data_IF_720649848313
#
_entry.id   IF_720649848313
#
_cell.length_a   1.000
_cell.length_b   1.000
_cell.length_c   1.000
_cell.angle_alpha   90.00
_cell.angle_beta   90.00
_cell.angle_gamma   90.00
#
_symmetry.space_group_name_H-M   'P 1'
#
loop_
_entity.id
_entity.type
_entity.pdbx_description
1 polymer ?
#
# COMPACT_ATOMS: atom_id res chain seq x y z
N UNK A 1 -12.70 -0.65 -1.17
CA UNK A 1 -11.20 -0.43 -1.30
C UNK A 1 -11.05 1.42 -1.26
N UNK A 2 -10.27 1.76 -0.51
CA UNK A 2 -9.75 3.42 -0.45
C UNK A 2 -9.01 3.94 -1.05
N UNK A 3 -9.27 4.33 -2.32
CA UNK A 3 -8.11 5.41 -2.85
C UNK A 3 -8.13 6.91 -3.08
N UNK A 4 -7.23 7.53 -2.80
CA UNK A 4 -7.03 8.93 -2.93
C UNK A 4 -6.31 8.99 -4.62
N UNK A 5 -7.44 9.73 -4.94
CA UNK A 5 -6.94 10.70 -6.51
C UNK A 5 -6.49 11.82 -6.19
N UNK A 6 -5.39 12.22 -6.85
CA UNK A 6 -4.93 13.55 -6.95
C UNK A 6 -4.76 14.14 -8.11
N UNK A 7 -5.04 15.19 -8.26
CA UNK A 7 -4.61 15.60 -9.96
C UNK A 7 -3.84 16.72 -10.03
N UNK A 8 -3.15 16.80 -11.24
CA UNK A 8 -2.15 17.67 -11.50
C UNK A 8 -2.94 19.33 -11.42
N UNK A 9 -2.59 20.20 -10.74
CA UNK A 9 -2.91 21.83 -11.04
C UNK A 9 -3.34 22.13 -12.45
N UNK A 10 -2.61 21.61 -13.16
CA UNK A 10 -2.79 22.37 -14.66
C UNK A 10 -4.29 21.19 -15.45
N UNK A 11 -4.63 20.42 -14.94
CA UNK A 11 -6.04 20.00 -15.26
C UNK A 11 -7.24 20.71 -14.85
N UNK A 12 -8.02 21.88 -15.99
CA UNK A 12 -8.77 22.38 -15.77
C UNK A 12 -10.34 21.94 -15.52
N UNK A 13 -11.10 22.31 -14.76
CA UNK A 13 -12.61 21.57 -14.65
C UNK A 13 -12.95 21.51 -16.31
N UNK A 14 -12.91 21.98 -17.09
CA UNK A 14 -13.43 22.36 -18.26
C UNK A 14 -12.51 21.03 -19.38
N UNK A 15 -11.80 20.03 -18.73
CA UNK A 15 -10.64 19.17 -20.17
C UNK A 15 -11.83 17.66 -19.61
N UNK A 16 -11.48 17.67 -21.07
CA UNK A 16 -12.29 15.93 -20.92
C UNK A 16 -10.63 14.95 -20.02
N UNK A 17 -9.65 15.24 -19.68
CA UNK A 17 -9.24 15.01 -18.08
C UNK A 17 -10.24 15.05 -17.14
N UNK A 18 -10.59 16.29 -16.77
CA UNK A 18 -11.51 16.56 -15.72
C UNK A 18 -13.00 15.66 -15.70
N UNK A 19 -13.83 15.74 -16.77
CA UNK A 19 -14.92 14.96 -17.54
C UNK A 19 -14.24 13.39 -17.28
N UNK A 20 -12.88 12.53 -17.18
CA UNK A 20 -13.01 11.34 -17.07
C UNK A 20 -12.52 10.91 -15.80
N UNK A 21 -11.92 11.62 -15.13
CA UNK A 21 -11.65 11.95 -13.68
C UNK A 21 -13.23 11.68 -12.77
N UNK A 22 -14.17 12.76 -13.48
CA UNK A 22 -15.63 12.77 -12.44
C UNK A 22 -16.00 11.55 -12.89
N UNK A 23 -16.23 11.64 -14.15
CA UNK A 23 -16.93 9.74 -14.40
C UNK A 23 -16.50 8.55 -14.06
N UNK A 24 -14.83 8.29 -14.03
CA UNK A 24 -14.18 7.05 -12.95
C UNK A 24 -14.57 7.28 -11.84
N UNK A 25 -14.83 8.31 -11.12
CA UNK A 25 -14.87 8.79 -9.44
C UNK A 25 -16.16 8.20 -9.61
N UNK A 26 -17.62 8.32 -10.16
CA UNK A 26 -18.89 7.57 -9.89
C UNK A 26 -18.82 6.41 -10.30
N UNK A 27 -18.56 5.73 -11.77
CA UNK A 27 -18.79 4.36 -11.80
C UNK A 27 -18.41 3.61 -10.94
N UNK A 28 -16.70 4.00 -10.05
CA UNK A 28 -16.14 3.30 -9.31
C UNK A 28 -17.05 3.10 -8.20
N UNK A 29 -17.53 4.10 -7.38
CA UNK A 29 -17.85 4.57 -6.23
C UNK A 29 -19.53 3.48 -6.52
N UNK A 30 -20.20 3.41 -7.37
CA UNK A 30 -21.34 1.94 -7.44
C UNK A 30 -20.92 0.96 -7.60
N UNK A 31 -19.38 0.75 -7.63
CA UNK A 31 -19.02 -0.43 -7.54
C UNK A 31 -18.06 -0.61 -6.35
N UNK A 32 -18.49 0.37 -5.38
CA UNK A 32 -18.14 -0.26 -3.91
C UNK A 32 -16.66 0.43 -3.65
N UNK A 33 -16.06 1.12 -4.91
CA UNK A 33 -14.84 2.21 -4.38
C UNK A 33 -15.01 3.17 -3.61
N UNK A 34 -14.37 3.56 -2.39
CA UNK A 34 -14.56 4.77 -1.44
C UNK A 34 -13.24 5.43 -2.04
N UNK A 35 -13.66 6.78 -2.32
CA UNK A 35 -13.00 7.76 -2.72
C UNK A 35 -12.09 8.81 -1.18
N UNK A 36 -10.91 8.95 -0.95
CA UNK A 36 -10.67 9.76 0.16
C UNK A 36 -9.59 10.38 0.08
N UNK A 37 -9.53 11.52 0.75
CA UNK A 37 -8.53 12.68 0.80
C UNK A 37 -7.54 12.57 1.29
N UNK A 38 -7.56 11.98 2.61
CA UNK A 38 -7.23 12.44 4.13
C UNK A 38 -6.60 11.61 4.92
N UNK A 39 -7.09 9.75 4.65
CA UNK A 39 -6.95 9.28 5.94
C UNK A 39 -6.67 7.22 5.10
N UNK A 40 -5.75 6.72 5.91
CA UNK A 40 -5.44 5.48 5.71
C UNK A 40 -6.03 4.86 4.30
N UNK A 41 -5.42 5.36 3.03
CA UNK A 41 -5.70 5.00 2.03
C UNK A 41 -4.72 3.71 1.32
N UNK A 42 -5.58 2.79 0.85
CA UNK A 42 -4.99 1.53 0.27
C UNK A 42 -4.03 1.98 -0.87
N UNK A 43 -4.48 3.18 -1.92
CA UNK A 43 -3.96 3.16 -2.97
C UNK A 43 -3.83 4.84 -3.61
N UNK A 44 -2.42 5.31 -3.92
CA UNK A 44 -2.83 6.71 -4.68
C UNK A 44 -2.91 6.30 -5.78
N UNK A 45 -3.96 7.07 -6.59
CA UNK A 45 -4.28 7.11 -7.70
C UNK A 45 -3.81 9.13 -8.17
N UNK A 46 -3.01 8.85 -8.81
CA UNK A 46 -2.08 10.11 -9.50
C UNK A 46 -2.25 10.81 -11.16
N UNK A 47 -3.03 11.61 -11.28
CA UNK A 47 -3.39 11.86 -12.64
C UNK A 47 -3.01 13.34 -13.06
N UNK A 48 -2.72 13.45 -14.75
CA UNK A 48 -1.98 14.58 -15.30
C UNK A 48 -0.72 14.41 -15.36
N UNK A 49 0.01 15.86 -15.59
CA UNK A 49 1.18 16.52 -15.46
C UNK A 49 2.03 16.25 -13.90
N UNK A 50 3.20 15.77 -14.65
CA UNK A 50 4.43 15.99 -13.04
C UNK A 50 4.27 17.12 -13.23
N UNK A 51 4.37 17.73 -11.68
CA UNK A 51 4.68 18.98 -11.32
C UNK A 51 5.64 18.44 -9.78
N UNK A 52 6.17 19.66 -9.65
CA UNK A 52 7.09 19.31 -7.81
C UNK A 52 5.79 19.06 -6.95
N UNK A 53 5.18 19.68 -7.08
CA UNK A 53 3.89 19.30 -6.02
C UNK A 53 3.60 17.71 -6.21
N UNK A 54 3.57 17.42 -7.25
CA UNK A 54 3.13 15.59 -7.20
C UNK A 54 4.43 15.04 -6.86
N UNK A 55 5.02 15.34 -7.55
CA UNK A 55 7.09 14.69 -7.26
C UNK A 55 7.16 14.58 -5.84
N UNK A 56 6.79 15.37 -5.04
CA UNK A 56 6.26 15.48 -3.18
C UNK A 56 5.72 14.78 -2.96
N UNK A 57 4.40 14.58 -3.46
CA UNK A 57 3.46 13.55 -2.78
C UNK A 57 4.16 12.12 -3.05
N UNK A 58 4.87 12.11 -4.19
CA UNK A 58 5.46 10.57 -4.65
C UNK A 58 6.02 9.69 -3.60
N UNK A 59 7.19 11.02 -3.39
CA UNK A 59 7.69 10.69 -2.06
C UNK A 59 7.64 10.17 -1.22
N UNK A 60 6.71 11.27 -0.28
CA UNK A 60 5.85 11.00 1.05
C UNK A 60 5.26 9.60 0.74
N UNK A 61 4.34 9.41 -0.16
CA UNK A 61 3.62 8.59 -0.54
C UNK A 61 4.67 7.13 -0.32
N UNK A 62 6.03 6.80 -1.15
CA UNK A 62 7.03 5.86 -0.70
C UNK A 62 7.31 5.37 0.33
N UNK A 63 7.83 6.81 0.89
CA UNK A 63 8.68 6.83 2.10
C UNK A 63 7.48 6.16 3.20
N UNK A 64 6.11 5.78 3.07
CA UNK A 64 4.99 5.46 3.96
C UNK A 64 5.25 4.17 2.99
N UNK A 65 5.38 4.15 2.16
CA UNK A 65 5.12 2.41 1.39
C UNK A 65 3.63 2.14 0.97
N UNK A 66 3.26 3.08 0.48
CA UNK A 66 1.84 3.45 -0.36
C UNK A 66 2.20 3.23 -1.77
N UNK A 67 1.40 2.17 -2.73
CA UNK A 67 0.71 1.92 -3.93
C UNK A 67 0.82 3.04 -4.30
N UNK A 68 1.25 3.35 -5.68
CA UNK A 68 0.49 4.39 -6.37
C UNK A 68 0.45 4.07 -7.51
N UNK A 69 -0.18 4.35 -8.29
CA UNK A 69 -0.87 4.27 -9.66
C UNK A 69 -0.79 5.53 -10.20
N UNK A 70 0.24 6.16 -11.43
CA UNK A 70 0.32 7.21 -12.17
C UNK A 70 -0.28 7.21 -13.50
N UNK A 71 -1.28 8.14 -13.40
CA UNK A 71 -2.00 8.05 -14.75
C UNK A 71 -1.32 9.51 -15.93
N UNK A 72 -0.66 9.42 -17.01
CA UNK A 72 -0.26 10.96 -17.44
C UNK A 72 -1.35 11.30 -18.18
N UNK A 73 -2.30 10.65 -18.49
CA UNK A 73 -3.48 11.15 -19.42
C UNK A 73 -3.18 12.02 -20.33
N UNK A 74 -1.89 11.32 -21.79
CA UNK A 74 -1.32 12.08 -22.62
C UNK A 74 0.07 13.44 -22.02
N UNK A 75 -0.11 13.93 -21.02
CA UNK A 75 0.63 15.03 -20.63
C UNK A 75 2.09 14.52 -20.68
N UNK A 76 2.39 13.59 -20.94
CA UNK A 76 3.69 13.08 -21.37
C UNK A 76 4.89 13.33 -22.13
N UNK A 77 4.39 14.58 -23.27
CA UNK A 77 4.80 14.95 -24.56
C UNK A 77 6.16 15.71 -23.72
N UNK A 78 5.66 16.47 -22.95
CA UNK A 78 6.27 17.52 -22.42
C UNK A 78 7.39 17.19 -21.59
N UNK A 79 8.08 15.99 -21.11
CA UNK A 79 8.67 15.34 -20.03
C UNK A 79 10.53 15.11 -20.61
N UNK A 80 10.68 15.47 -21.52
CA UNK A 80 11.80 14.94 -22.46
C UNK A 80 12.99 15.85 -21.40
N UNK A 81 13.92 15.54 -21.19
CA UNK A 81 15.20 15.92 -20.07
C UNK A 81 14.95 16.57 -19.05
N UNK A 82 13.54 16.85 -18.17
CA UNK A 82 13.41 17.16 -17.21
C UNK A 82 13.67 16.67 -15.82
N UNK A 83 14.73 17.25 -14.69
CA UNK A 83 15.28 16.83 -13.84
C UNK A 83 14.08 16.13 -12.65
N UNK A 84 12.66 16.54 -13.39
CA UNK A 84 11.26 15.44 -12.40
C UNK A 84 11.69 14.64 -13.04
N UNK A 85 11.44 14.30 -14.15
CA UNK A 85 11.31 12.75 -15.14
C UNK A 85 12.46 12.05 -14.32
N UNK A 86 13.50 12.35 -13.91
CA UNK A 86 15.10 11.97 -13.56
C UNK A 86 14.33 11.35 -12.00
N UNK A 87 14.10 12.40 -11.02
CA UNK A 87 13.46 11.97 -9.79
C UNK A 87 12.05 10.80 -9.88
N UNK A 88 11.36 10.95 -10.89
CA UNK A 88 10.73 9.83 -10.54
C UNK A 88 10.66 8.99 -10.76
N UNK A 89 12.00 8.40 -11.87
CA UNK A 89 12.73 7.13 -12.11
C UNK A 89 13.20 6.61 -10.74
N UNK A 90 13.32 7.40 -10.04
CA UNK A 90 13.91 6.91 -8.59
C UNK A 90 12.92 6.67 -7.59
N UNK A 91 11.41 6.80 -7.97
CA UNK A 91 10.50 6.35 -7.36
C UNK A 91 9.96 5.38 -7.12
N UNK A 92 9.30 4.16 -6.40
CA UNK A 92 8.63 3.04 -6.81
C UNK A 92 6.85 3.58 -7.04
N UNK A 93 7.02 3.50 -8.29
CA UNK A 93 4.90 3.55 -8.54
C UNK A 93 4.68 2.64 -9.78
N UNK A 94 3.74 2.37 -10.41
CA UNK A 94 2.96 1.41 -11.33
C UNK A 94 2.08 2.86 -12.68
N UNK A 95 2.43 2.49 -14.30
CA UNK A 95 2.21 3.65 -14.62
C UNK A 95 0.69 2.93 -15.25
N UNK A 96 0.06 3.82 -15.63
CA UNK A 96 -1.35 3.54 -16.02
C UNK A 96 -1.67 4.21 -17.66
N UNK A 97 -1.50 3.85 -19.06
CA UNK A 97 -1.68 4.57 -19.89
C UNK A 97 -3.03 4.09 -20.55
N UNK A 98 -3.23 5.74 -20.99
CA UNK A 98 -4.97 5.60 -21.53
C UNK A 98 -4.70 4.90 -22.94
N UNK A 99 -3.51 5.21 -23.67
CA UNK A 99 -3.44 4.84 -25.11
C UNK A 99 -1.97 4.54 -25.25
N UNK A 100 -1.90 3.57 -26.49
CA UNK A 100 -0.94 2.84 -27.08
C UNK A 100 0.77 3.30 -27.14
N UNK A 101 0.26 4.48 -27.47
CA UNK A 101 1.80 5.54 -27.72
C UNK A 101 2.04 6.12 -26.54
N UNK A 102 1.47 6.26 -25.55
CA UNK A 102 1.51 6.39 -23.86
C UNK A 102 2.08 5.21 -23.19
N UNK A 103 1.61 4.47 -23.28
CA UNK A 103 2.37 2.96 -23.39
C UNK A 103 3.66 2.46 -23.85
N UNK A 104 3.73 2.73 -24.72
CA UNK A 104 5.40 2.27 -25.52
C UNK A 104 6.35 3.29 -25.31
N UNK A 105 5.85 4.93 -25.19
CA UNK A 105 7.03 5.84 -24.56
C UNK A 105 7.19 5.67 -23.22
N UNK A 106 6.29 5.37 -22.18
CA UNK A 106 6.32 4.93 -20.66
C UNK A 106 7.44 3.75 -20.98
N UNK A 107 7.22 2.96 -21.38
CA UNK A 107 8.02 1.25 -21.22
C UNK A 107 9.32 1.70 -21.77
N UNK A 108 9.43 2.37 -22.22
CA UNK A 108 10.73 2.80 -23.06
C UNK A 108 11.72 3.79 -22.43
N UNK A 109 11.05 4.34 -21.39
CA UNK A 109 11.95 6.03 -20.95
C UNK A 109 11.97 5.40 -19.06
N UNK A 110 10.98 4.81 -19.04
CA UNK A 110 11.04 4.19 -17.14
C UNK A 110 10.99 2.88 -16.76
N UNK A 111 11.82 1.90 -17.48
CA UNK A 111 12.12 0.81 -17.09
C UNK A 111 13.05 1.27 -15.49
N UNK A 112 12.21 -0.03 -14.72
CA UNK A 112 11.76 -1.04 -14.61
C UNK A 112 10.75 -0.63 -14.62
N UNK A 113 9.67 0.25 -14.85
CA UNK A 113 8.14 -0.05 -14.02
C UNK A 113 7.04 -0.34 -14.76
N UNK A 114 6.54 -0.66 -13.98
CA UNK A 114 5.30 -1.78 -15.05
C UNK A 114 4.41 -0.58 -15.35
N UNK A 115 3.80 -0.90 -16.17
CA UNK A 115 2.74 -0.04 -17.61
C UNK A 115 1.80 -0.74 -17.25
N UNK A 116 0.62 -0.36 -17.35
CA UNK A 116 -0.57 -1.17 -17.89
C UNK A 116 -1.20 0.02 -18.72
N UNK A 117 -2.59 -0.82 -19.57
CA UNK A 117 -3.08 -0.19 -20.94
C UNK A 117 -4.50 -0.52 -20.24
N UNK A 118 -5.65 0.78 -19.62
CA UNK A 118 -6.66 0.95 -19.97
C UNK A 118 -7.42 2.30 -20.59
N UNK A 119 -7.80 1.96 -21.35
CA UNK A 119 -8.42 3.09 -22.22
C UNK A 119 -9.50 3.50 -21.98
N UNK A 120 -9.46 5.52 -22.07
CA UNK A 120 -10.44 6.26 -21.69
C UNK A 120 -11.34 6.30 -22.40
N UNK A 121 -12.98 5.65 -21.54
CA UNK A 121 -13.71 5.92 -22.28
C UNK A 121 -14.56 6.88 -23.18
N UNK A 122 -14.37 8.11 -22.63
CA UNK A 122 -14.55 9.38 -23.11
C UNK A 122 -14.17 9.68 -24.43
N UNK A 123 -12.53 9.24 -24.94
CA UNK A 123 -11.86 9.42 -26.07
C UNK A 123 -12.02 8.01 -26.78
N UNK A 124 -12.57 7.06 -26.58
CA UNK A 124 -13.01 6.22 -27.15
C UNK A 124 -13.99 5.87 -28.30
N UNK A 125 -14.97 6.83 -27.51
CA UNK A 125 -16.51 6.27 -27.94
C UNK A 125 -16.86 4.86 -27.79
N UNK A 126 -16.33 4.26 -27.28
CA UNK A 126 -16.67 2.92 -27.01
C UNK A 126 -17.68 2.53 -26.06
N UNK A 127 -18.91 2.23 -26.96
CA UNK A 127 -20.27 2.34 -26.19
C UNK A 127 -20.55 0.68 -24.86
N UNK A 128 -18.84 0.31 -24.65
CA UNK A 128 -18.97 -0.83 -23.42
C UNK A 128 -18.08 -0.17 -22.34
N UNK A 129 -18.35 1.29 -21.68
CA UNK A 129 -18.28 2.05 -20.81
C UNK A 129 -17.97 1.40 -19.09
N UNK A 130 -18.76 0.55 -19.04
CA UNK A 130 -18.93 -0.12 -17.81
C UNK A 130 -17.67 -1.49 -17.84
N UNK A 131 -17.01 -1.75 -18.79
CA UNK A 131 -15.84 -2.82 -19.49
C UNK A 131 -14.95 -2.39 -18.67
N UNK A 132 -14.41 -1.10 -19.23
CA UNK A 132 -13.43 0.06 -19.05
C UNK A 132 -13.21 0.00 -17.18
N UNK A 133 -14.05 0.59 -16.74
CA UNK A 133 -14.03 0.83 -15.38
C UNK A 133 -14.29 -0.37 -14.22
N UNK A 134 -14.51 -1.78 -14.90
CA UNK A 134 -14.25 -2.96 -14.09
C UNK A 134 -12.79 -3.14 -14.36
N UNK A 135 -11.86 -3.06 -15.69
CA UNK A 135 -10.37 -3.28 -16.06
C UNK A 135 -9.46 -2.11 -15.27
N UNK A 136 -9.87 -0.90 -14.55
CA UNK A 136 -9.21 -0.09 -14.19
C UNK A 136 -9.39 -0.74 -12.28
N UNK A 137 -10.78 -0.97 -12.16
CA UNK A 137 -10.49 -1.71 -10.99
C UNK A 137 -10.25 -2.93 -10.21
N UNK A 138 -9.87 -3.90 -11.09
CA UNK A 138 -8.75 -5.09 -11.55
C UNK A 138 -7.31 -4.36 -11.70
N UNK A 139 -7.56 -3.37 -12.31
CA UNK A 139 -5.63 -2.73 -12.20
C UNK A 139 -5.59 -2.53 -10.87
N UNK A 140 -6.19 -1.34 -10.02
CA UNK A 140 -6.55 -1.07 -8.53
C UNK A 140 -6.18 -2.49 -7.64
N UNK A 141 -6.95 -3.04 -8.14
CA UNK A 141 -6.33 -4.97 -6.70
C UNK A 141 -5.41 -5.06 -7.94
N UNK A 142 -4.72 -5.08 -8.83
CA UNK A 142 -3.84 -6.13 -8.93
C UNK A 142 -2.58 -5.32 -8.13
N UNK A 143 -2.51 -3.58 -8.28
CA UNK A 143 -1.18 -3.10 -7.89
C UNK A 143 -1.07 -2.85 -6.59
N UNK A 144 -2.32 -3.05 -5.66
CA UNK A 144 -2.28 -3.18 -4.35
C UNK A 144 -2.08 -4.73 -3.74
N UNK A 145 -2.36 -5.63 -4.40
CA UNK A 145 -1.97 -6.76 -4.40
C UNK A 145 -0.18 -6.56 -4.81
N UNK A 146 0.36 -6.73 -5.80
CA UNK A 146 2.30 -6.75 -5.96
C UNK A 146 2.58 -5.79 -5.05
N UNK A 147 1.91 -5.04 -4.45
CA UNK A 147 3.08 -3.62 -3.66
C UNK A 147 3.06 -4.56 -2.36
N UNK A 148 1.89 -5.60 -2.00
CA UNK A 148 1.82 -6.17 -0.44
C UNK A 148 2.67 -7.68 -0.41
N UNK A 149 2.42 -8.41 -1.93
CA UNK A 149 3.88 -9.23 -1.90
C UNK A 149 4.87 -8.63 -2.03
N UNK A 150 5.23 -7.33 -2.61
CA UNK A 150 6.62 -7.24 -2.40
C UNK A 150 7.08 -6.81 -1.21
N UNK A 151 6.12 -6.01 -0.50
CA UNK A 151 6.25 -5.84 1.03
C UNK A 151 6.52 -7.16 1.94
N UNK A 152 5.94 -8.08 1.54
CA UNK A 152 6.21 -9.39 2.44
C UNK A 152 7.20 -10.02 1.58
N UNK A 153 7.48 -9.81 0.72
CA UNK A 153 8.98 -9.94 0.18
C UNK A 153 10.48 -9.97 0.90
N UNK A 154 10.53 -8.46 1.04
CA UNK A 154 11.25 -7.28 1.84
C UNK A 154 11.01 -7.68 3.34
N UNK A 155 10.16 -7.84 3.92
CA UNK A 155 10.22 -8.28 5.65
C UNK A 155 10.69 -9.66 5.17
N UNK A 156 10.52 -10.73 4.41
CA UNK A 156 11.20 -12.15 4.63
C UNK A 156 12.74 -11.78 4.50
N UNK A 157 13.20 -11.14 3.61
CA UNK A 157 14.65 -10.69 3.33
C UNK A 157 15.24 -10.20 4.39
N UNK A 158 14.77 -9.36 5.17
CA UNK A 158 15.20 -9.44 6.49
C UNK A 158 15.18 -9.92 7.51
N UNK A 159 14.40 -10.92 7.67
CA UNK A 159 14.33 -11.77 8.51
C UNK A 159 15.28 -12.57 8.49
N UNK A 160 15.65 -13.04 7.15
CA UNK A 160 16.33 -14.21 6.51
C UNK A 160 17.83 -13.69 7.10
N UNK A 161 18.14 -13.00 7.16
CA UNK A 161 19.24 -12.36 7.37
C UNK A 161 19.49 -12.80 9.05
N UNK A 162 19.01 -13.07 9.51
CA UNK A 162 19.21 -13.88 11.20
C UNK A 162 19.47 -15.15 11.66
N UNK A 163 19.68 -15.73 10.18
CA UNK A 163 20.33 -17.56 10.27
C UNK A 163 19.86 -18.01 11.46
N UNK A 164 18.61 -18.58 11.65
CA UNK A 164 17.73 -19.16 12.42
C UNK A 164 17.52 -20.47 12.01
N UNK A 165 17.35 -21.97 12.14
CA UNK A 165 16.77 -22.74 11.54
C UNK A 165 15.43 -22.97 12.26
N UNK A 166 15.00 -22.08 13.12
CA UNK A 166 13.59 -22.42 13.35
C UNK A 166 12.57 -21.40 12.24
N UNK A 167 11.92 -22.52 11.88
CA UNK A 167 11.28 -21.70 10.45
C UNK A 167 10.15 -21.02 11.58
N UNK A 168 9.24 -21.40 12.44
CA UNK A 168 8.17 -21.16 13.54
C UNK A 168 8.50 -19.33 13.78
N UNK A 169 9.68 -19.49 14.53
CA UNK A 169 10.38 -17.86 15.06
C UNK A 169 10.48 -17.37 13.78
N UNK A 170 11.07 -17.21 12.68
CA UNK A 170 10.86 -16.92 11.29
C UNK A 170 10.10 -16.32 10.85
N UNK A 171 8.54 -17.11 11.01
CA UNK A 171 7.21 -16.72 10.73
C UNK A 171 6.60 -15.84 11.77
N UNK A 172 6.63 -16.04 12.68
CA UNK A 172 6.40 -14.84 13.17
C UNK A 172 6.46 -13.98 13.31
N UNK A 173 7.99 -13.58 13.02
CA UNK A 173 8.96 -12.52 12.80
C UNK A 173 9.02 -11.51 11.83
N UNK A 174 8.27 -12.58 10.55
CA UNK A 174 7.46 -11.73 9.41
C UNK A 174 5.98 -11.56 9.78
N UNK A 175 5.50 -11.68 10.87
CA UNK A 175 3.71 -11.32 11.03
C UNK A 175 4.29 -10.38 11.82
N UNK A 176 4.86 -10.14 12.79
CA UNK A 176 5.22 -8.34 13.62
C UNK A 176 5.44 -7.40 12.95
N UNK A 177 6.60 -7.65 12.13
CA UNK A 177 7.41 -6.72 10.92
C UNK A 177 6.03 -6.23 9.85
N UNK A 178 5.06 -7.43 9.41
CA UNK A 178 4.33 -6.77 8.73
C UNK A 178 2.87 -6.61 9.57
N UNK A 179 3.03 -6.58 10.73
CA UNK A 179 1.83 -5.53 11.43
C UNK A 179 2.39 -4.49 11.54
N UNK A 180 3.60 -4.16 12.05
CA UNK A 180 4.17 -2.72 11.87
C UNK A 180 4.03 -1.65 10.79
N UNK A 181 3.91 -2.64 9.81
CA UNK A 181 3.85 -1.88 8.66
C UNK A 181 2.09 -1.73 8.51
N UNK A 182 0.96 -2.61 8.99
CA UNK A 182 0.33 -2.47 9.22
C UNK A 182 -0.58 -1.38 9.77
N UNK A 183 0.72 -0.76 10.79
CA UNK A 183 -0.15 -0.09 11.95
C UNK A 183 0.07 1.56 11.12
N UNK A 184 1.17 1.39 10.82
CA UNK A 184 1.86 2.80 10.23
C UNK A 184 0.78 3.08 8.81
N UNK A 185 0.28 2.28 8.44
CA UNK A 185 -0.92 2.75 7.54
C UNK A 185 -2.27 2.98 7.92
N UNK A 186 -2.44 2.66 9.16
CA UNK A 186 -3.60 2.67 9.76
C UNK A 186 -4.57 1.70 9.05
N UNK A 187 -4.11 0.51 8.78
CA UNK A 187 -4.82 -0.92 8.25
C UNK A 187 -4.39 -1.94 9.35
N UNK A 188 -4.21 -1.75 10.08
CA UNK A 188 -4.10 -2.91 11.12
C UNK A 188 -5.11 -3.36 11.38
N UNK A 189 -5.84 -4.53 11.83
CA UNK A 189 -7.23 -4.71 11.60
C UNK A 189 -7.51 -5.94 12.45
N UNK A 190 -8.83 -6.44 12.98
CA UNK A 190 -9.16 -7.56 14.24
C UNK A 190 -8.69 -8.75 13.51
N UNK A 191 -9.35 -9.31 12.15
CA UNK A 191 -8.64 -10.33 11.98
C UNK A 191 -7.56 -10.84 11.56
N UNK A 192 -6.49 -9.88 11.51
CA UNK A 192 -4.72 -10.36 11.18
C UNK A 192 -4.15 -9.85 12.47
N UNK A 193 -4.87 -9.51 13.45
CA UNK A 193 -4.52 -9.72 15.12
C UNK A 193 -5.10 -10.99 15.57
N UNK A 194 -6.33 -11.39 15.44
CA UNK A 194 -6.49 -13.07 15.94
C UNK A 194 -5.87 -13.68 14.92
N UNK A 195 -5.86 -13.83 13.48
CA UNK A 195 -4.87 -14.68 13.29
C UNK A 195 -3.51 -14.90 13.16
N UNK A 196 -2.90 -13.68 13.32
CA UNK A 196 -1.44 -14.01 14.93
C UNK A 196 -1.75 -14.15 15.98
N UNK A 197 -2.76 -14.12 16.77
CA UNK A 197 -2.69 -14.58 18.27
C UNK A 197 -2.79 -16.17 18.02
N UNK A 198 -4.06 -16.47 17.02
CA UNK A 198 -3.79 -18.20 17.03
C UNK A 198 -2.28 -18.75 16.51
N UNK A 199 -1.95 -17.77 15.66
CA UNK A 199 -0.38 -18.33 15.14
C UNK A 199 0.46 -18.38 16.53
N UNK A 200 0.39 -17.38 17.28
CA UNK A 200 1.43 -17.73 18.73
C UNK A 200 0.79 -18.39 19.81
N UNK A 201 -0.04 -18.83 19.25
CA UNK A 201 -0.53 -20.09 20.50
C UNK A 201 -0.26 -21.46 19.67
N UNK A 202 0.08 -21.75 19.02
CA UNK A 202 -0.10 -23.31 17.91
C UNK A 202 1.12 -23.46 18.15
N UNK A 203 2.38 -22.03 17.77
CA UNK A 203 3.72 -22.19 17.85
C UNK A 203 4.49 -22.48 18.44
N UNK A 204 5.38 -23.87 18.69
CA UNK A 204 6.46 -24.23 19.24
C UNK A 204 7.80 -23.05 18.47
N UNK A 205 8.54 -22.69 19.43
CA UNK A 205 9.54 -21.48 19.15
C UNK A 205 10.43 -20.98 19.91
N UNK A 206 11.61 -20.96 20.35
CA UNK A 206 12.36 -20.29 21.05
C UNK A 206 11.95 -19.10 21.94
N UNK A 207 11.34 -18.41 22.75
CA UNK A 207 11.04 -17.07 23.31
C UNK A 207 11.85 -16.12 23.50
N UNK A 208 13.42 -16.66 23.90
CA UNK A 208 14.42 -16.05 24.56
C UNK A 208 15.06 -15.55 23.01
N UNK A 209 15.11 -16.11 22.54
CA UNK A 209 15.81 -16.32 20.89
C UNK A 209 15.11 -15.24 19.92
N UNK A 210 13.42 -15.06 20.03
CA UNK A 210 12.45 -14.23 19.67
C UNK A 210 12.96 -12.67 20.29
N UNK A 211 12.64 -12.87 21.43
CA UNK A 211 13.55 -11.33 21.98
C UNK A 211 14.79 -10.87 21.77
N UNK A 212 15.62 -11.52 21.46
CA UNK A 212 16.89 -11.55 20.93
C UNK A 212 16.68 -10.57 19.25
N UNK A 213 15.71 -11.46 18.62
CA UNK A 213 15.69 -11.25 17.35
C UNK A 213 15.34 -9.78 17.11
N UNK A 214 13.71 -9.68 18.15
CA UNK A 214 13.10 -8.54 17.89
C UNK A 214 13.87 -6.82 18.57
N UNK A 215 14.70 -7.57 19.30
CA UNK A 215 15.76 -6.21 19.45
C UNK A 215 16.60 -5.80 17.96
N UNK A 216 16.79 -7.33 17.33
CA UNK A 216 17.59 -6.80 16.29
C UNK A 216 16.96 -6.00 14.99
N UNK A 217 15.94 -6.88 15.17
CA UNK A 217 15.06 -5.75 14.13
C UNK A 217 14.42 -4.60 14.66
N UNK A 218 14.77 -4.09 15.63
CA UNK A 218 14.41 -2.72 16.48
C UNK A 218 12.49 -2.66 16.35
N UNK A 219 12.46 -4.16 16.46
CA UNK A 219 10.20 -3.69 16.58
C UNK A 219 9.98 -4.13 18.27
N UNK A 220 10.91 -4.61 18.97
CA UNK A 220 11.07 -5.21 20.62
C UNK A 220 9.68 -4.20 20.98
N UNK A 221 9.97 -2.92 21.23
CA UNK A 221 8.90 -1.85 22.19
C UNK A 221 7.53 -2.15 21.40
N UNK A 222 7.75 -2.31 20.18
CA UNK A 222 6.25 -2.40 19.18
C UNK A 222 5.25 -3.49 19.73
N UNK A 223 6.08 -4.63 19.35
CA UNK A 223 5.70 -5.91 19.77
C UNK A 223 5.25 -6.04 21.09
N UNK A 224 5.83 -5.96 22.03
CA UNK A 224 5.39 -5.47 23.25
C UNK A 224 4.05 -4.41 23.75
N UNK A 225 3.91 -3.75 22.74
CA UNK A 225 2.89 -2.93 22.71
C UNK A 225 1.75 -3.39 21.87
N UNK A 226 1.89 -4.58 20.54
CA UNK A 226 1.07 -5.18 20.14
C UNK A 226 0.38 -6.14 21.14
N UNK A 227 1.23 -7.07 21.50
CA UNK A 227 0.80 -8.52 22.28
C UNK A 227 0.08 -7.86 23.74
N UNK A 228 -0.15 -6.80 24.27
CA UNK A 228 -0.44 -5.90 25.29
C UNK A 228 -1.71 -5.80 25.07
N UNK A 229 -2.07 -5.49 23.60
CA UNK A 229 -3.50 -4.93 22.53
C UNK A 229 -4.04 -6.49 22.38
N UNK A 230 -3.58 -7.36 21.71
CA UNK A 230 -4.06 -8.51 21.43
C UNK A 230 -4.20 -9.53 22.74
N UNK A 231 -3.83 -9.52 23.96
CA UNK A 231 -4.17 -10.04 25.57
C UNK A 231 -5.68 -9.10 25.79
N UNK A 232 -5.67 -7.93 25.36
CA UNK A 232 -7.16 -7.28 25.71
C UNK A 232 -8.21 -7.64 24.88
N UNK A 233 -7.88 -7.82 23.39
CA UNK A 233 -8.95 -7.94 22.53
C UNK A 233 -9.19 -9.14 21.67
N UNK A 234 -8.29 -10.49 21.85
CA UNK A 234 -8.26 -11.53 21.15
C UNK A 234 -7.99 -12.72 22.31
N UNK A 235 -7.68 -13.46 21.62
CA UNK A 235 -7.85 -15.18 22.35
C UNK A 235 -6.35 -15.44 22.96
N UNK A 236 -5.33 -14.42 23.18
CA UNK A 236 -4.44 -14.70 23.33
C UNK A 236 -3.91 -14.43 24.97
N UNK A 237 -3.43 -15.03 25.40
CA UNK A 237 -2.84 -15.69 26.79
C UNK A 237 -1.35 -15.23 26.96
N UNK A 238 -1.17 -14.60 28.45
CA UNK A 238 0.27 -14.73 29.21
C UNK A 238 1.05 -15.56 28.59
N UNK A 239 0.60 -16.94 28.57
CA UNK A 239 1.40 -18.34 28.34
C UNK A 239 1.62 -18.34 27.14
N UNK A 240 1.75 -17.77 26.25
CA UNK A 240 1.72 -17.57 24.49
C UNK A 240 2.77 -16.41 24.32
N UNK A 241 2.86 -15.29 25.09
CA UNK A 241 3.76 -13.76 24.90
C UNK A 241 5.44 -14.03 24.76
N UNK A 242 6.03 -14.14 24.35
CA UNK A 242 7.47 -14.08 24.19
C UNK A 242 8.40 -13.11 24.87
N UNK A 243 7.61 -12.22 24.71
CA UNK A 243 8.11 -10.92 25.89
C UNK A 243 7.30 -10.12 26.83
N UNK A 244 8.00 -9.34 27.95
CA UNK A 244 6.64 -8.91 28.51
C UNK A 244 6.21 -7.62 27.66
N UNK A 245 4.80 -7.92 27.64
CA UNK A 245 3.85 -6.98 27.55
C UNK A 245 3.89 -5.45 27.62
N UNK A 246 3.71 -4.16 27.34
CA UNK A 246 3.53 -3.03 27.78
C UNK A 246 2.24 -2.38 27.17
N UNK A 247 1.55 -1.61 28.35
CA UNK A 247 0.55 -0.96 28.27
C UNK A 247 0.79 0.57 27.88
N UNK A 248 1.15 1.33 27.13
CA UNK A 248 1.14 2.89 26.55
C UNK A 248 0.32 3.07 25.91
N UNK A 249 0.42 4.51 25.20
CA UNK A 249 -0.26 5.05 24.20
C UNK A 249 -0.49 4.23 23.15
N UNK A 250 0.81 3.51 22.44
CA UNK A 250 1.07 2.56 20.66
C UNK A 250 -0.11 1.41 21.53
N UNK A 251 -0.20 0.54 22.87
CA UNK A 251 -0.98 -0.08 22.59
C UNK A 251 -2.25 0.35 22.74
N UNK A 252 -2.84 1.35 23.69
CA UNK A 252 -4.13 2.12 23.27
C UNK A 252 -4.47 2.20 22.13
N UNK A 253 -3.52 2.71 20.85
CA UNK A 253 -4.37 3.15 19.27
C UNK A 253 -4.12 1.76 18.27
N UNK A 254 -3.63 0.51 18.92
CA UNK A 254 -3.48 -0.47 18.27
C UNK A 254 -4.76 -1.19 18.59
N UNK A 255 -5.20 -1.12 19.76
CA UNK A 255 -6.32 -1.69 21.13
C UNK A 255 -7.52 -0.99 20.11
N UNK A 256 -7.41 0.75 19.79
CA UNK A 256 -8.50 0.92 19.20
C UNK A 256 -8.47 0.46 17.59
N UNK A 257 -7.42 0.36 17.16
CA UNK A 257 -7.41 -0.38 15.82
C UNK A 257 -8.34 -1.27 14.83
N UNK A 258 -7.99 -2.46 16.33
CA UNK A 258 -7.98 -3.49 16.42
C UNK A 258 -9.57 -4.33 17.27
N UNK A 259 -10.12 -3.12 17.66
CA UNK A 259 -11.51 -3.40 18.20
C UNK A 259 -12.65 -2.82 17.36
N UNK A 260 -12.28 -1.62 16.59
CA UNK A 260 -13.15 -0.94 15.57
C UNK A 260 -13.02 -1.71 14.28
N UNK A 261 -14.63 -2.25 14.37
CA UNK A 261 -14.76 -2.63 12.46
C UNK A 261 -14.73 -1.32 12.01
N UNK A 262 -13.84 -1.25 11.23
CA UNK A 262 -13.70 -0.56 9.78
C UNK A 262 -14.72 -1.17 8.98
#
# INVERSE_FOLDING_TARGET
MRIQVVTSSAIKKETLSAQYISTMQHELTIEGTNFEDNKSVDLIHIMGKLDLALLRLIKTANSKKIPILYSPLASIVSWQHSPLQYALKKCHLTFHATGKHEKQYIQQHFQPHEVYLVKNPIVTNDGASSDLYKQLLELYTKVTSEHDQQIRRQIKQQVDQFESTDHQLQTLCNEFLYAQYLFHRDSLNPAFAQQLADKMQTADYNEDLMGEILQKLEIYSFVASLEQAMLQTTTLTVGFIPIPAIDNRTTRKIAEMITHKN
#
